data_IF_015541387993
#
_entry.id   IF_015541387993
#
_cell.length_a   1.000
_cell.length_b   1.000
_cell.length_c   1.000
_cell.angle_alpha   90.00
_cell.angle_beta   90.00
_cell.angle_gamma   90.00
#
_symmetry.space_group_name_H-M   'P 1'
#
loop_
_entity.id
_entity.type
_entity.pdbx_description
1 polymer ?
#
# COMPACT_ATOMS: atom_id res chain seq x y z
N UNK A 1 -19.68 -44.57 97.05
CA UNK A 1 -19.83 -43.42 96.24
C UNK A 1 -18.64 -42.48 96.33
N UNK A 2 -17.64 -43.03 96.29
CA UNK A 2 -16.34 -42.05 95.65
C UNK A 2 -15.91 -42.10 94.27
N UNK A 3 -16.10 -43.45 93.85
CA UNK A 3 -15.85 -43.33 92.28
C UNK A 3 -16.80 -43.12 91.39
N UNK A 4 -17.85 -42.53 91.57
CA UNK A 4 -19.12 -42.29 90.84
C UNK A 4 -18.27 -40.52 90.30
N UNK A 5 -18.15 -39.60 91.65
CA UNK A 5 -17.84 -38.23 92.19
C UNK A 5 -16.37 -38.11 91.02
N UNK A 6 -15.24 -39.05 90.90
CA UNK A 6 -14.20 -38.67 90.09
C UNK A 6 -14.37 -38.86 88.80
N UNK A 7 -15.31 -40.08 88.29
CA UNK A 7 -15.52 -40.19 86.79
C UNK A 7 -16.74 -38.60 85.98
N UNK A 8 -17.53 -38.17 87.15
CA UNK A 8 -18.10 -36.95 86.64
C UNK A 8 -17.24 -35.58 86.55
N UNK A 9 -15.96 -35.75 87.41
CA UNK A 9 -15.09 -34.25 87.59
C UNK A 9 -14.30 -34.82 86.04
N UNK A 10 -14.19 -35.38 85.89
CA UNK A 10 -13.10 -35.89 84.97
C UNK A 10 -13.72 -35.28 83.46
N UNK A 11 -14.94 -36.18 83.28
CA UNK A 11 -16.09 -35.61 82.45
C UNK A 11 -16.39 -34.32 81.93
N UNK A 12 -16.48 -33.59 82.94
CA UNK A 12 -16.58 -31.70 83.16
C UNK A 12 -15.59 -31.01 82.40
N UNK A 13 -13.65 -31.69 83.01
CA UNK A 13 -12.43 -30.93 82.52
C UNK A 13 -12.55 -31.36 81.22
N UNK A 14 -12.59 -32.93 80.54
CA UNK A 14 -12.62 -32.90 79.26
C UNK A 14 -14.08 -32.04 78.43
N UNK A 15 -15.09 -31.79 78.65
CA UNK A 15 -15.66 -30.92 77.82
C UNK A 15 -15.23 -29.22 78.29
N UNK A 16 -14.78 -28.92 78.92
CA UNK A 16 -14.13 -27.84 78.68
C UNK A 16 -12.83 -27.33 78.17
N UNK A 17 -11.94 -28.48 77.87
CA UNK A 17 -10.65 -28.47 77.32
C UNK A 17 -10.99 -27.99 75.54
N UNK A 18 -12.19 -28.80 75.32
CA UNK A 18 -12.78 -28.92 74.11
C UNK A 18 -13.42 -27.71 73.38
N UNK A 19 -14.11 -26.84 74.24
CA UNK A 19 -14.55 -25.47 73.72
C UNK A 19 -13.50 -24.10 73.25
N UNK A 20 -12.88 -24.48 74.04
CA UNK A 20 -11.51 -23.62 73.34
C UNK A 20 -10.96 -23.75 71.84
N UNK A 21 -11.34 -24.97 71.60
CA UNK A 21 -10.71 -25.56 70.10
C UNK A 21 -12.08 -25.50 68.73
N UNK A 22 -12.96 -25.71 69.28
CA UNK A 22 -14.16 -25.25 68.53
C UNK A 22 -14.22 -23.94 68.44
N UNK A 23 -14.18 -22.95 69.25
CA UNK A 23 -14.38 -21.68 68.89
C UNK A 23 -12.74 -21.22 67.98
N UNK A 24 -11.97 -21.97 67.94
CA UNK A 24 -10.77 -21.15 67.53
C UNK A 24 -11.12 -21.71 65.58
N UNK A 25 -11.42 -22.92 65.58
CA UNK A 25 -12.51 -23.35 64.14
C UNK A 25 -13.34 -22.43 63.81
N UNK A 26 -13.77 -21.53 64.56
CA UNK A 26 -15.42 -21.01 64.08
C UNK A 26 -14.77 -19.46 63.76
N UNK A 27 -13.75 -19.14 64.28
CA UNK A 27 -13.20 -17.37 63.97
C UNK A 27 -12.16 -17.96 62.57
N UNK A 28 -11.22 -19.31 62.58
CA UNK A 28 -10.61 -19.45 61.42
C UNK A 28 -11.59 -19.71 60.25
N UNK A 29 -12.68 -20.07 60.06
CA UNK A 29 -13.91 -20.71 59.34
C UNK A 29 -14.33 -18.93 58.91
N UNK A 30 -14.26 -18.35 59.91
CA UNK A 30 -14.79 -16.88 59.18
C UNK A 30 -13.66 -15.82 58.85
N UNK A 31 -12.62 -15.83 59.23
CA UNK A 31 -11.60 -15.63 58.64
C UNK A 31 -11.80 -15.82 57.14
N UNK A 32 -11.08 -17.07 56.75
CA UNK A 32 -11.28 -17.40 55.50
C UNK A 32 -12.51 -16.89 54.77
N UNK A 33 -13.76 -16.78 55.38
CA UNK A 33 -14.89 -16.82 54.53
C UNK A 33 -14.81 -15.37 53.80
N UNK A 34 -13.69 -14.42 54.88
CA UNK A 34 -13.86 -13.23 54.38
C UNK A 34 -12.71 -12.68 53.55
N UNK A 35 -11.98 -13.79 53.73
CA UNK A 35 -11.11 -13.06 52.79
C UNK A 35 -11.38 -14.03 50.99
N UNK A 36 -12.38 -14.99 50.97
CA UNK A 36 -12.88 -14.98 49.65
C UNK A 36 -14.08 -14.22 49.38
N UNK A 37 -14.74 -13.99 50.28
CA UNK A 37 -15.56 -12.43 49.73
C UNK A 37 -14.45 -11.06 49.19
N UNK A 38 -13.12 -11.02 49.63
CA UNK A 38 -12.70 -10.40 49.45
C UNK A 38 -12.13 -10.24 48.22
N UNK A 39 -11.51 -11.72 48.18
CA UNK A 39 -11.30 -11.91 46.74
C UNK A 39 -12.08 -12.01 45.48
N UNK A 40 -12.90 -12.25 45.74
CA UNK A 40 -14.54 -12.73 45.08
C UNK A 40 -15.19 -11.13 44.59
N UNK A 41 -15.06 -9.74 45.08
CA UNK A 41 -14.96 -8.61 45.00
C UNK A 41 -14.16 -8.20 44.30
N UNK A 42 -12.65 -8.63 44.72
CA UNK A 42 -11.34 -8.04 43.55
C UNK A 42 -11.39 -8.50 42.16
N UNK A 43 -12.12 -9.77 41.85
CA UNK A 43 -11.90 -10.36 40.92
C UNK A 43 -13.45 -9.67 40.27
N UNK A 44 -14.21 -9.74 40.40
CA UNK A 44 -15.41 -9.07 40.33
C UNK A 44 -15.31 -7.73 39.51
N UNK A 45 -14.30 -7.27 40.52
CA UNK A 45 -14.14 -5.64 40.27
C UNK A 45 -12.93 -6.00 38.68
N UNK A 46 -12.10 -6.70 38.36
CA UNK A 46 -11.11 -7.05 37.68
C UNK A 46 -12.00 -7.20 36.36
N UNK A 47 -12.77 -8.27 36.60
CA UNK A 47 -13.42 -9.01 35.37
C UNK A 47 -14.23 -7.60 34.54
N UNK A 48 -15.32 -6.60 35.79
CA UNK A 48 -15.86 -5.84 34.84
C UNK A 48 -14.57 -4.55 34.13
N UNK A 49 -14.04 -4.55 34.61
CA UNK A 49 -12.67 -3.01 33.93
C UNK A 49 -12.20 -4.74 32.85
N UNK A 50 -11.96 -5.41 32.75
CA UNK A 50 -11.54 -6.40 31.37
C UNK A 50 -12.77 -5.97 30.42
N UNK A 51 -13.82 -6.21 31.07
CA UNK A 51 -14.88 -6.75 29.68
C UNK A 51 -15.33 -4.90 29.27
N UNK A 52 -14.69 -3.77 30.22
CA UNK A 52 -14.61 -2.07 29.30
C UNK A 52 -13.94 -2.34 28.65
N UNK A 53 -12.47 -2.53 29.08
CA UNK A 53 -11.49 -2.83 28.02
C UNK A 53 -11.48 -3.37 26.40
N UNK A 54 -12.28 -4.50 27.00
CA UNK A 54 -12.50 -5.39 25.57
C UNK A 54 -13.53 -4.81 25.02
N UNK A 55 -14.69 -4.33 25.25
CA UNK A 55 -15.54 -3.74 24.49
C UNK A 55 -14.54 -1.96 23.41
N UNK A 56 -14.28 -1.38 24.19
CA UNK A 56 -13.23 -0.36 23.36
C UNK A 56 -12.82 -0.93 22.76
N UNK A 57 -11.69 -1.95 22.92
CA UNK A 57 -10.28 -2.68 21.72
C UNK A 57 -11.53 -3.29 20.42
N UNK A 58 -12.90 -3.84 20.99
CA UNK A 58 -13.56 -4.52 20.20
C UNK A 58 -13.88 -3.04 18.90
N UNK A 59 -14.73 -2.08 19.42
CA UNK A 59 -14.83 -1.03 19.14
C UNK A 59 -13.63 -0.36 18.19
N UNK A 60 -12.55 -0.77 18.40
CA UNK A 60 -11.27 0.21 18.13
C UNK A 60 -10.78 -0.75 17.11
N UNK A 61 -11.07 -2.06 16.70
CA UNK A 61 -10.81 -3.37 15.97
C UNK A 61 -11.97 -2.58 14.30
N UNK A 62 -13.15 -2.59 15.34
CA UNK A 62 -13.87 -2.51 13.76
C UNK A 62 -13.55 -1.49 13.14
N UNK A 63 -13.27 -0.30 13.81
CA UNK A 63 -12.72 0.80 13.05
C UNK A 63 -11.30 1.00 12.64
N UNK A 64 -10.56 -0.31 12.37
CA UNK A 64 -9.58 -0.39 11.76
C UNK A 64 -10.06 -1.02 10.54
N UNK A 65 -11.24 -2.34 10.71
CA UNK A 65 -11.19 -3.15 9.69
C UNK A 65 -12.22 -2.17 8.48
N UNK A 66 -12.92 -1.16 9.11
CA UNK A 66 -13.80 -0.60 8.14
C UNK A 66 -12.52 0.75 7.78
N UNK A 67 -11.12 0.37 8.26
CA UNK A 67 -10.25 1.54 7.84
C UNK A 67 -9.79 0.82 6.47
N UNK A 68 -9.63 -0.35 7.00
CA UNK A 68 -8.84 -1.66 5.68
C UNK A 68 -9.45 -1.50 4.15
N UNK A 69 -10.57 -1.80 4.79
CA UNK A 69 -11.68 -2.22 3.44
C UNK A 69 -11.90 -0.77 3.10
N UNK A 70 -11.76 -0.21 3.51
CA UNK A 70 -11.91 1.46 2.78
C UNK A 70 -10.51 2.00 1.94
N UNK A 71 -9.39 1.54 2.67
CA UNK A 71 -8.16 1.66 1.61
C UNK A 71 -8.24 0.79 0.55
N UNK A 72 -9.06 -0.87 0.96
CA UNK A 72 -8.39 -1.71 -0.15
C UNK A 72 -9.39 -1.53 -1.55
N UNK A 73 -10.54 -0.80 -1.18
CA UNK A 73 -11.68 0.05 -2.24
C UNK A 73 -10.66 0.90 -2.62
N UNK A 74 -10.01 1.91 -2.25
CA UNK A 74 -9.26 3.16 -2.80
C UNK A 74 -8.03 2.72 -3.59
N UNK A 75 -7.36 1.37 -3.30
CA UNK A 75 -6.24 0.66 -3.94
C UNK A 75 -7.04 -0.13 -4.81
N UNK A 76 -7.71 -0.98 -5.15
CA UNK A 76 -8.25 -1.32 -5.96
C UNK A 76 -8.97 -0.53 -7.36
N UNK A 77 -9.22 0.83 -6.91
CA UNK A 77 -9.65 1.97 -7.90
C UNK A 77 -8.56 2.41 -8.20
N UNK A 78 -7.05 2.94 -7.78
CA UNK A 78 -6.05 3.19 -8.20
C UNK A 78 -5.42 2.42 -9.25
N UNK A 79 -5.49 1.10 -8.97
CA UNK A 79 -5.21 -0.13 -9.88
C UNK A 79 -5.75 -0.33 -10.85
N UNK A 80 -6.75 0.32 -11.33
CA UNK A 80 -7.70 0.47 -12.35
C UNK A 80 -7.23 1.68 -13.19
N UNK A 81 -6.65 2.74 -12.21
CA UNK A 81 -6.52 3.87 -13.44
C UNK A 81 -5.15 3.69 -13.36
N UNK A 82 -4.14 2.52 -12.59
CA UNK A 82 -2.50 2.87 -13.06
C UNK A 82 -2.73 1.37 -14.16
N UNK A 83 -4.09 0.44 -14.50
CA UNK A 83 -4.05 -0.09 -15.54
C UNK A 83 -4.08 0.79 -17.08
N UNK A 84 -5.18 1.70 -16.94
CA UNK A 84 -5.36 2.38 -17.89
C UNK A 84 -4.02 3.68 -18.10
N UNK A 85 -3.64 3.51 -17.23
CA UNK A 85 -2.14 4.54 -17.28
C UNK A 85 -1.47 3.69 -17.99
N UNK A 86 -1.46 1.84 -17.90
CA UNK A 86 -0.59 1.57 -18.53
C UNK A 86 -0.57 1.27 -20.13
N UNK A 87 -2.14 1.40 -20.33
CA UNK A 87 -2.28 1.05 -21.71
C UNK A 87 -1.99 2.63 -22.67
N UNK A 88 -2.21 3.47 -22.34
CA UNK A 88 -1.83 4.86 -22.56
C UNK A 88 -0.61 4.76 -22.78
N UNK A 89 0.22 4.50 -22.11
CA UNK A 89 1.81 4.06 -21.77
C UNK A 89 2.08 3.33 -23.18
N UNK A 90 1.36 2.05 -23.63
CA UNK A 90 1.21 1.30 -24.58
C UNK A 90 1.10 1.59 -25.63
N UNK A 91 0.22 3.02 -26.29
CA UNK A 91 -0.09 3.26 -27.28
C UNK A 91 0.71 4.28 -27.26
N UNK A 92 1.38 5.50 -26.58
CA UNK A 92 2.25 6.31 -26.68
C UNK A 92 3.58 5.22 -27.10
N UNK A 93 4.52 4.37 -26.51
CA UNK A 93 5.37 3.49 -27.17
C UNK A 93 5.02 3.23 -28.86
N UNK A 94 3.78 2.65 -29.17
CA UNK A 94 3.47 2.07 -30.24
C UNK A 94 3.19 3.36 -31.23
N UNK A 95 2.70 4.34 -30.95
CA UNK A 95 2.86 5.85 -31.39
C UNK A 95 4.89 6.20 -31.98
N UNK A 96 5.66 5.76 -30.55
CA UNK A 96 6.90 6.05 -30.81
C UNK A 96 7.67 5.17 -31.96
N UNK A 97 7.27 4.29 -31.85
CA UNK A 97 7.99 3.30 -33.01
C UNK A 97 7.44 3.59 -34.19
N UNK A 98 6.18 4.00 -34.73
CA UNK A 98 6.09 4.51 -35.74
C UNK A 98 6.53 5.74 -35.73
N UNK A 99 6.69 6.82 -35.58
CA UNK A 99 7.38 7.93 -35.24
C UNK A 99 9.23 7.67 -35.94
N UNK A 100 9.49 6.36 -35.26
CA UNK A 100 10.91 6.35 -35.01
C UNK A 100 10.73 6.02 -36.77
N UNK A 101 9.77 4.60 -37.33
CA UNK A 101 9.79 4.23 -38.33
C UNK A 101 9.93 5.28 -39.60
N UNK A 102 8.96 6.06 -39.80
CA UNK A 102 8.57 6.79 -40.90
C UNK A 102 10.02 7.88 -40.58
N UNK A 103 10.96 8.06 -39.37
CA UNK A 103 11.79 9.34 -39.57
C UNK A 103 12.92 8.60 -40.52
N UNK A 104 13.14 7.17 -40.01
CA UNK A 104 14.33 6.19 -40.51
C UNK A 104 14.33 6.53 -42.48
N UNK A 105 13.05 5.92 -42.49
CA UNK A 105 12.71 6.05 -44.24
C UNK A 105 13.09 7.85 -44.41
N UNK A 106 12.24 8.89 -43.83
CA UNK A 106 12.45 10.29 -44.39
C UNK A 106 13.90 10.47 -44.39
N UNK A 107 14.79 9.89 -43.48
CA UNK A 107 16.06 10.21 -43.33
C UNK A 107 17.10 9.41 -44.51
N UNK A 108 16.65 8.39 -45.19
CA UNK A 108 17.16 8.02 -46.03
C UNK A 108 16.87 8.06 -47.18
N UNK A 109 15.99 8.24 -47.67
CA UNK A 109 15.51 9.48 -48.62
C UNK A 109 16.40 10.94 -48.68
N UNK A 110 15.95 11.50 -47.70
CA UNK A 110 17.09 12.81 -47.71
C UNK A 110 18.50 12.61 -47.70
N UNK A 111 19.08 11.52 -47.28
CA UNK A 111 20.37 11.17 -47.58
C UNK A 111 20.78 10.52 -48.77
N UNK A 112 19.90 9.79 -49.70
CA UNK A 112 19.89 9.67 -50.90
C UNK A 112 19.79 10.99 -51.92
N UNK A 113 18.88 12.04 -51.51
CA UNK A 113 18.92 13.23 -52.07
C UNK A 113 20.13 14.51 -52.17
N UNK A 114 20.79 13.52 -51.21
CA UNK A 114 21.89 14.96 -50.53
C UNK A 114 22.93 14.37 -51.24
N UNK A 115 23.26 13.20 -51.77
CA UNK A 115 24.51 11.97 -52.51
C UNK A 115 23.71 12.49 -53.59
N UNK A 116 23.14 12.56 -54.53
CA UNK A 116 22.74 12.59 -55.98
C UNK A 116 22.76 14.47 -56.35
N UNK A 117 22.59 15.47 -55.30
CA UNK A 117 22.75 16.49 -55.24
C UNK A 117 24.02 17.07 -55.25
N UNK A 118 24.78 16.12 -55.02
CA UNK A 118 26.62 16.08 -54.42
C UNK A 118 27.16 15.86 -55.69
N UNK A 119 26.56 14.80 -56.31
CA UNK A 119 27.65 14.02 -57.15
C UNK A 119 27.23 15.03 -58.66
N UNK A 120 26.29 15.57 -58.91
CA UNK A 120 25.71 16.75 -59.82
C UNK A 120 26.46 18.08 -60.12
N UNK A 121 27.26 18.65 -58.30
CA UNK A 121 28.31 19.43 -58.31
C UNK A 121 27.64 21.04 -58.26
N UNK A 122 27.79 21.55 -56.96
CA UNK A 122 26.88 22.63 -56.63
C UNK A 122 27.24 23.89 -57.98
N UNK A 123 27.40 23.67 -59.03
CA UNK A 123 27.70 24.62 -60.10
C UNK A 123 27.28 24.07 -61.44
N UNK A 124 26.54 22.76 -61.36
CA UNK A 124 26.10 22.74 -62.30
C UNK A 124 25.19 23.60 -63.69
N UNK A 125 23.77 24.10 -62.37
CA UNK A 125 23.55 25.05 -62.68
C UNK A 125 23.78 25.97 -63.34
N UNK A 126 25.06 27.09 -63.40
CA UNK A 126 25.43 28.10 -63.00
C UNK A 126 26.52 27.62 -64.81
N UNK A 127 26.98 26.08 -64.35
CA UNK A 127 28.09 25.99 -65.68
C UNK A 127 27.29 25.89 -67.24
N UNK A 128 25.69 25.06 -66.98
CA UNK A 128 24.76 25.05 -68.05
C UNK A 128 24.20 26.59 -68.34
N UNK A 129 24.30 27.76 -67.31
CA UNK A 129 23.46 29.09 -67.77
C UNK A 129 24.78 29.68 -68.80
N UNK A 130 26.44 29.35 -68.04
CA UNK A 130 27.64 29.42 -69.09
C UNK A 130 27.53 28.98 -70.38
N UNK A 131 27.21 27.68 -70.70
CA UNK A 131 27.43 27.37 -71.87
C UNK A 131 26.49 28.58 -73.20
N UNK A 132 25.91 29.10 -72.81
CA UNK A 132 25.30 30.23 -73.99
C UNK A 132 24.41 29.50 -75.14
N UNK A 133 24.16 28.30 -75.38
CA UNK A 133 23.46 27.80 -76.73
C UNK A 133 22.28 27.59 -76.17
N UNK A 134 21.99 27.43 -75.37
CA UNK A 134 19.97 26.94 -75.34
C UNK A 134 19.67 27.64 -73.44
N UNK A 135 19.55 28.79 -73.71
CA UNK A 135 19.01 29.80 -72.67
C UNK A 135 17.86 29.38 -72.04
N UNK A 136 16.96 28.63 -73.34
CA UNK A 136 15.37 27.75 -72.59
C UNK A 136 15.60 26.82 -71.91
N UNK A 137 16.71 26.18 -72.01
CA UNK A 137 16.96 24.74 -70.94
C UNK A 137 17.70 25.38 -69.93
N UNK A 138 18.64 26.19 -70.17
CA UNK A 138 18.92 27.04 -69.08
C UNK A 138 18.24 27.07 -67.29
N UNK A 139 17.11 27.99 -68.29
CA UNK A 139 16.05 28.33 -66.91
C UNK A 139 15.38 27.54 -66.98
N UNK A 140 14.50 26.59 -67.28
CA UNK A 140 14.08 25.71 -66.79
C UNK A 140 14.69 24.31 -65.89
N UNK A 141 15.74 24.21 -66.31
CA UNK A 141 16.66 23.56 -65.17
C UNK A 141 16.91 24.01 -63.76
N UNK A 142 17.03 25.97 -63.62
CA UNK A 142 17.01 26.38 -62.59
C UNK A 142 16.05 26.79 -61.79
N UNK A 143 14.80 26.48 -62.50
CA UNK A 143 13.73 26.35 -61.96
C UNK A 143 13.39 25.28 -61.09
N UNK A 144 13.52 24.42 -61.77
CA UNK A 144 14.19 22.49 -61.17
C UNK A 144 14.57 22.83 -60.08
N UNK A 145 15.95 23.01 -60.43
CA UNK A 145 16.74 23.13 -59.38
C UNK A 145 16.31 24.08 -58.11
N UNK A 146 15.79 25.20 -58.07
CA UNK A 146 14.97 26.08 -57.42
C UNK A 146 13.90 25.09 -56.40
N UNK A 147 12.99 24.53 -57.29
CA UNK A 147 12.03 23.51 -56.92
C UNK A 147 12.40 22.61 -55.87
N UNK A 148 13.81 21.71 -56.15
CA UNK A 148 14.05 20.64 -54.90
C UNK A 148 14.99 21.15 -54.29
N UNK A 149 15.54 22.30 -54.01
CA UNK A 149 15.94 23.04 -53.08
C UNK A 149 14.97 23.80 -51.98
N UNK A 150 13.59 24.22 -52.29
CA UNK A 150 12.76 24.26 -51.47
C UNK A 150 11.83 23.07 -50.90
N UNK A 151 11.68 22.01 -51.75
CA UNK A 151 11.45 20.63 -51.32
C UNK A 151 12.18 20.21 -49.95
N UNK A 152 13.34 20.13 -50.42
CA UNK A 152 14.81 19.51 -49.02
C UNK A 152 14.50 20.25 -47.85
N UNK A 153 14.37 21.81 -48.15
CA UNK A 153 14.46 22.62 -46.75
C UNK A 153 13.29 22.26 -45.93
N UNK A 154 12.05 21.99 -47.16
CA UNK A 154 10.63 21.43 -46.27
C UNK A 154 10.48 20.32 -45.61
N UNK A 155 11.48 19.72 -46.02
CA UNK A 155 11.64 17.49 -45.87
C UNK A 155 12.82 17.94 -44.14
N UNK A 156 13.37 18.52 -44.31
CA UNK A 156 14.32 18.88 -43.05
C UNK A 156 13.57 19.65 -42.09
N UNK A 157 12.47 20.61 -42.06
CA UNK A 157 11.86 21.21 -41.44
C UNK A 157 10.87 20.25 -40.60
N UNK A 158 9.95 19.55 -41.77
CA UNK A 158 9.44 18.36 -41.16
C UNK A 158 9.99 17.25 -40.71
N UNK A 159 11.30 16.73 -40.77
CA UNK A 159 12.19 15.84 -39.84
C UNK A 159 12.12 17.10 -38.74
N UNK A 160 12.72 18.14 -38.76
CA UNK A 160 12.91 18.12 -36.92
C UNK A 160 11.86 18.72 -36.22
N UNK A 161 10.74 18.97 -36.76
CA UNK A 161 9.20 18.34 -35.73
C UNK A 161 8.92 17.32 -35.54
N UNK A 162 9.33 16.74 -36.26
CA UNK A 162 8.96 14.91 -35.67
C UNK A 162 10.12 14.56 -34.63
N UNK A 163 11.31 14.83 -35.14
CA UNK A 163 12.43 14.50 -34.14
C UNK A 163 11.51 15.29 -32.93
N UNK A 164 10.97 16.59 -32.54
CA UNK A 164 10.86 17.24 -31.47
C UNK A 164 9.56 16.61 -30.95
N UNK A 165 8.69 15.73 -32.05
CA UNK A 165 7.70 15.37 -31.14
C UNK A 165 7.63 13.61 -30.66
N UNK A 166 8.80 12.92 -31.06
CA UNK A 166 9.41 12.26 -30.72
C UNK A 166 9.94 12.24 -29.53
N UNK A 167 10.64 13.32 -29.27
CA UNK A 167 10.94 13.94 -27.63
C UNK A 167 10.47 13.82 -27.02
N UNK A 168 9.54 14.58 -26.85
CA UNK A 168 8.05 14.95 -26.74
C UNK A 168 7.33 13.42 -25.72
N UNK A 169 6.84 12.80 -26.47
CA UNK A 169 6.15 11.61 -26.51
C UNK A 169 7.39 10.82 -25.67
N UNK A 170 8.27 10.74 -25.62
CA UNK A 170 10.05 9.80 -24.43
C UNK A 170 9.59 10.17 -23.54
N UNK A 171 9.72 11.72 -23.50
CA UNK A 171 9.67 12.21 -21.89
C UNK A 171 8.59 12.05 -21.30
N UNK A 172 7.47 12.30 -21.86
CA UNK A 172 6.00 11.64 -21.45
C UNK A 172 5.94 10.54 -20.99
N UNK A 173 6.37 9.52 -21.29
CA UNK A 173 6.54 8.15 -21.25
C UNK A 173 7.59 7.73 -20.09
N UNK A 174 8.50 8.54 -19.76
CA UNK A 174 9.42 8.28 -19.01
C UNK A 174 8.57 8.92 -17.48
N UNK A 175 8.40 10.11 -17.81
CA UNK A 175 7.22 10.45 -16.60
C UNK A 175 6.44 9.77 -15.82
N UNK A 176 5.33 9.62 -16.98
CA UNK A 176 4.13 8.50 -16.55
C UNK A 176 4.94 7.45 -16.02
N UNK A 177 5.66 6.54 -16.42
CA UNK A 177 6.59 5.37 -15.91
C UNK A 177 6.89 5.72 -13.97
N UNK A 178 7.50 6.70 -14.26
CA UNK A 178 7.84 6.76 -13.03
C UNK A 178 7.03 7.63 -11.85
N UNK A 179 5.49 7.95 -12.26
CA UNK A 179 4.55 8.10 -11.57
C UNK A 179 3.82 6.73 -11.15
N UNK A 180 3.58 6.23 -12.24
CA UNK A 180 2.88 4.81 -11.73
C UNK A 180 3.72 4.04 -11.13
N UNK A 181 5.00 4.01 -10.82
CA UNK A 181 5.77 3.50 -10.79
C UNK A 181 5.82 3.34 -8.55
N UNK A 182 5.18 4.70 -8.57
CA UNK A 182 5.76 5.36 -7.06
C UNK A 182 4.16 5.66 -6.86
N UNK A 183 3.26 5.73 -7.28
CA UNK A 183 1.75 5.41 -7.00
C UNK A 183 1.47 3.83 -6.29
N UNK A 184 2.12 3.23 -7.15
CA UNK A 184 1.89 1.52 -7.24
C UNK A 184 2.43 1.65 -5.33
N UNK A 185 3.85 1.99 -5.30
CA UNK A 185 4.73 1.54 -4.06
C UNK A 185 4.23 2.43 -2.76
N UNK A 186 3.33 3.91 -3.07
CA UNK A 186 2.92 4.30 -2.18
C UNK A 186 1.79 3.56 -1.41
N UNK A 187 0.78 2.56 -2.39
CA UNK A 187 0.06 2.32 -2.14
C UNK A 187 -0.07 0.96 -1.25
N UNK A 188 0.97 0.01 -1.79
CA UNK A 188 1.22 -0.70 -1.02
C UNK A 188 1.72 -1.26 -0.21
N UNK A 189 2.71 0.36 0.43
CA UNK A 189 3.05 0.54 1.69
C UNK A 189 1.80 0.95 2.71
N UNK A 190 0.78 1.94 2.19
CA UNK A 190 -0.32 1.81 2.84
C UNK A 190 -0.81 0.81 3.54
N UNK A 191 -1.43 0.10 2.34
CA UNK A 191 -2.08 -1.12 2.82
C UNK A 191 -1.54 -1.98 3.93
N UNK A 192 0.16 -2.34 4.05
CA UNK A 192 0.62 -3.35 4.22
C UNK A 192 0.49 -2.58 5.84
N UNK A 193 0.65 -0.89 6.32
CA UNK A 193 0.69 -0.21 7.42
C UNK A 193 -0.58 -0.63 8.11
N UNK A 194 -1.86 -0.20 7.25
CA UNK A 194 -2.89 -0.30 8.05
C UNK A 194 -3.34 -2.32 8.18
N UNK A 195 -3.07 -3.30 7.67
CA UNK A 195 -3.36 -4.16 8.08
C UNK A 195 -2.58 -4.50 9.43
N UNK A 196 -1.20 -3.98 9.42
CA UNK A 196 -0.26 -4.23 10.72
C UNK A 196 -1.00 -3.64 11.69
N UNK A 197 -1.51 -2.69 11.89
CA UNK A 197 -2.30 -1.84 12.75
C UNK A 197 -3.62 -2.64 12.90
N UNK A 198 -4.02 -3.52 12.14
CA UNK A 198 -5.36 -4.21 12.03
C UNK A 198 -4.89 -5.66 13.27
N UNK A 199 -3.79 -6.17 13.03
CA UNK A 199 -3.29 -7.21 13.61
C UNK A 199 -3.01 -7.31 14.59
N UNK A 200 -2.27 -5.77 15.16
CA UNK A 200 -2.13 -5.51 16.47
C UNK A 200 -3.48 -5.39 17.64
N UNK A 201 -4.54 -4.40 16.74
CA UNK A 201 -5.74 -4.54 17.86
C UNK A 201 -6.25 -5.97 17.83
N UNK A 202 -6.15 -6.65 17.01
CA UNK A 202 -6.79 -7.72 16.75
C UNK A 202 -6.27 -9.08 17.84
N UNK A 203 -4.76 -8.62 18.27
CA UNK A 203 -4.18 -9.66 19.10
C UNK A 203 -4.63 -8.85 20.21
N UNK A 204 -4.72 -7.45 20.84
CA UNK A 204 -4.92 -6.79 22.22
C UNK A 204 -6.60 -7.66 22.46
N UNK A 205 -7.46 -7.62 21.27
CA UNK A 205 -8.99 -7.98 21.79
C UNK A 205 -8.67 -9.34 22.23
N UNK A 206 -7.92 -10.20 21.09
CA UNK A 206 -8.21 -11.80 21.81
C UNK A 206 -7.28 -11.88 23.09
N UNK A 207 -6.48 -11.39 23.75
CA UNK A 207 -5.41 -10.77 24.94
C UNK A 207 -6.47 -10.86 25.99
N UNK A 208 -7.51 -10.19 25.45
CA UNK A 208 -8.65 -9.13 26.89
C UNK A 208 -9.34 -10.48 26.78
N UNK A 209 -9.70 -11.13 25.58
CA UNK A 209 -11.39 -12.01 26.13
C UNK A 209 -10.58 -13.18 26.64
N UNK A 210 -9.11 -13.62 26.80
CA UNK A 210 -8.63 -14.82 27.46
C UNK A 210 -8.49 -14.61 28.87
N UNK A 211 -8.01 -13.47 29.25
CA UNK A 211 -7.36 -12.81 30.70
C UNK A 211 -9.41 -12.89 31.13
N UNK A 212 -10.40 -11.91 30.63
CA UNK A 212 -11.46 -12.12 30.76
C UNK A 212 -12.09 -13.21 31.13
N UNK A 213 -12.08 -14.28 30.16
CA UNK A 213 -12.21 -15.66 30.04
C UNK A 213 -11.66 -16.89 31.59
N UNK A 214 -10.60 -15.81 32.22
CA UNK A 214 -10.13 -16.59 33.23
C UNK A 214 -10.36 -15.94 34.13
N UNK A 215 -10.75 -15.10 34.60
CA UNK A 215 -11.11 -14.13 35.59
C UNK A 215 -12.47 -14.26 35.65
N UNK A 216 -13.70 -14.88 34.78
CA UNK A 216 -14.62 -15.30 35.10
C UNK A 216 -15.00 -16.65 35.33
N UNK A 217 -14.12 -17.34 35.16
CA UNK A 217 -13.52 -19.22 35.82
C UNK A 217 -13.35 -19.05 37.10
N UNK A 218 -12.82 -18.06 37.62
CA UNK A 218 -12.10 -17.77 38.74
C UNK A 218 -13.15 -17.81 39.80
N UNK A 219 -14.12 -16.38 39.48
CA UNK A 219 -15.03 -15.54 39.66
C UNK A 219 -15.82 -16.87 39.72
N UNK A 220 -16.57 -17.63 39.20
CA UNK A 220 -17.23 -19.30 39.25
C UNK A 220 -16.56 -19.91 40.44
N UNK A 221 -15.19 -20.09 40.32
CA UNK A 221 -14.77 -21.08 41.81
C UNK A 221 -15.10 -20.48 42.94
N UNK A 222 -14.40 -19.58 43.32
CA UNK A 222 -14.60 -18.40 44.71
C UNK A 222 -16.52 -18.64 45.11
N UNK A 223 -16.91 -18.29 43.84
CA UNK A 223 -18.46 -18.48 44.15
C UNK A 223 -18.99 -19.61 44.44
N UNK A 224 -19.06 -20.71 44.15
CA UNK A 224 -19.43 -22.11 45.29
C UNK A 224 -19.15 -22.43 46.23
#
# INVERSE_FOLDING_TARGET
>A
MAALRIALAAAVVALALAAPVAAQQQRDAERRLQEVRRELRDVATERRRLEGRRGSAARALRAADERVAAASDALRRTESELADGELALAELAARRGELQQRLAAQRSELAQLLRAAHAIGDHAALKLLLAQDRVGEANRALAYHRYLQRQRARRIRDLATELSELDAVEREIAERREALDQARERQRRQLAELERERGQRAGTVAELEQRHADRRDRENALGR
#
